data_IF_995853572360
#
_entry.id   IF_995853572360
#
_cell.length_a   1.000
_cell.length_b   1.000
_cell.length_c   1.000
_cell.angle_alpha   90.00
_cell.angle_beta   90.00
_cell.angle_gamma   90.00
#
_symmetry.space_group_name_H-M   'P 1'
#
loop_
_entity.id
_entity.type
_entity.pdbx_description
1 polymer ?
#
# COMPACT_ATOMS: atom_id res chain seq x y z
N UNK A 1 12.02 -5.65 6.40
CA UNK A 1 10.68 -5.77 6.44
C UNK A 1 10.57 -7.61 6.05
N UNK A 2 9.53 -8.19 7.07
CA UNK A 2 9.62 -9.65 6.42
C UNK A 2 8.82 -9.79 5.47
N UNK A 3 9.57 -10.38 4.57
CA UNK A 3 9.13 -10.31 2.88
C UNK A 3 8.34 -12.43 3.42
N UNK A 4 7.21 -12.44 2.67
CA UNK A 4 6.95 -13.70 2.29
C UNK A 4 8.09 -14.33 0.97
N UNK A 5 8.05 -15.81 1.12
CA UNK A 5 8.98 -15.92 0.11
C UNK A 5 7.83 -16.40 -1.31
N UNK A 6 8.32 -16.08 -2.73
CA UNK A 6 7.39 -16.00 -3.80
C UNK A 6 6.41 -17.63 -4.04
N UNK A 7 7.10 -18.77 -3.35
CA UNK A 7 6.23 -19.88 -3.84
C UNK A 7 4.95 -19.66 -2.47
N UNK A 8 5.12 -19.04 -1.44
CA UNK A 8 3.90 -18.43 -0.77
C UNK A 8 3.18 -17.35 -1.29
N UNK A 9 3.74 -16.59 -2.11
CA UNK A 9 2.96 -15.32 -2.47
C UNK A 9 2.30 -16.31 -3.88
N UNK A 10 2.89 -16.66 -4.59
CA UNK A 10 1.99 -17.64 -5.73
C UNK A 10 0.80 -18.07 -5.04
N UNK A 11 1.05 -19.09 -4.31
CA UNK A 11 0.61 -19.95 -3.22
C UNK A 11 -1.37 -18.80 -2.84
N UNK A 12 -0.76 -17.60 -2.29
CA UNK A 12 -1.71 -16.60 -2.01
C UNK A 12 -2.28 -16.16 -2.96
N UNK A 13 -1.50 -16.32 -4.28
CA UNK A 13 -2.87 -15.71 -5.70
C UNK A 13 -3.99 -16.83 -6.02
N UNK A 14 -3.00 -18.20 -5.98
CA UNK A 14 -4.04 -19.15 -6.40
C UNK A 14 -5.14 -19.30 -5.41
N UNK A 15 -4.70 -19.60 -3.74
CA UNK A 15 -5.99 -19.51 -3.20
C UNK A 15 -6.97 -17.99 -3.52
N UNK A 16 -6.56 -16.76 -3.79
CA UNK A 16 -7.53 -15.55 -4.24
C UNK A 16 -8.43 -15.49 -5.50
N UNK A 17 -7.64 -16.59 -6.43
CA UNK A 17 -8.57 -16.84 -7.63
C UNK A 17 -9.03 -17.86 -7.30
N UNK A 18 -8.83 -18.65 -6.56
CA UNK A 18 -10.39 -19.57 -6.37
C UNK A 18 -11.30 -19.32 -5.31
N UNK A 19 -10.77 -18.35 -4.13
CA UNK A 19 -12.02 -18.00 -3.66
C UNK A 19 -13.02 -16.98 -4.73
N UNK A 20 -12.16 -15.99 -5.58
CA UNK A 20 -13.03 -15.34 -6.50
C UNK A 20 -14.18 -16.21 -7.33
N UNK A 21 -12.97 -17.27 -7.75
CA UNK A 21 -14.13 -18.17 -8.73
C UNK A 21 -15.25 -18.83 -7.69
N UNK A 22 -15.35 -19.00 -7.01
CA UNK A 22 -15.91 -19.81 -6.17
C UNK A 22 -17.73 -18.81 -5.35
N UNK A 23 -16.87 -17.87 -5.24
CA UNK A 23 -17.87 -16.57 -4.69
C UNK A 23 -18.50 -16.27 -5.67
N UNK A 24 -18.68 -16.18 -7.08
CA UNK A 24 -19.03 -16.20 -8.36
C UNK A 24 -19.91 -16.81 -8.40
N UNK A 25 -19.66 -18.49 -8.26
CA UNK A 25 -20.10 -19.47 -8.76
C UNK A 25 -21.37 -19.79 -7.56
N UNK A 26 -21.04 -19.49 -6.46
CA UNK A 26 -22.12 -19.00 -5.30
C UNK A 26 -23.45 -17.88 -5.55
N UNK A 27 -23.11 -16.87 -5.94
CA UNK A 27 -23.75 -16.23 -6.52
C UNK A 27 -24.72 -16.34 -7.72
N UNK A 28 -24.06 -16.80 -8.69
CA UNK A 28 -24.82 -17.48 -10.17
C UNK A 28 -26.01 -18.71 -9.79
N UNK A 29 -25.26 -19.52 -8.14
CA UNK A 29 -26.09 -20.36 -8.08
C UNK A 29 -27.17 -19.70 -7.49
N UNK A 30 -27.61 -18.75 -6.55
CA UNK A 30 -28.93 -18.30 -6.52
C UNK A 30 -29.75 -17.27 -7.00
N UNK A 31 -28.48 -16.89 -8.38
CA UNK A 31 -29.90 -16.49 -9.08
C UNK A 31 -30.26 -17.41 -10.10
N UNK A 32 -29.87 -18.75 -10.16
CA UNK A 32 -30.27 -19.94 -11.22
C UNK A 32 -31.55 -20.62 -10.51
N UNK A 33 -31.01 -20.68 -8.72
CA UNK A 33 -31.94 -21.57 -8.30
C UNK A 33 -33.23 -20.82 -7.53
N UNK A 34 -32.72 -19.54 -6.76
CA UNK A 34 -33.35 -19.02 -6.33
C UNK A 34 -34.06 -18.14 -6.82
N UNK A 35 -33.53 -16.94 -7.81
CA UNK A 35 -34.12 -15.97 -7.99
C UNK A 35 -34.69 -16.02 -9.52
N UNK A 36 -34.36 -16.91 -10.46
CA UNK A 36 -34.87 -17.50 -12.28
C UNK A 36 -35.80 -18.45 -11.69
N UNK A 37 -36.02 -19.08 -10.75
CA UNK A 37 -37.23 -19.68 -9.80
C UNK A 37 -38.58 -19.54 -9.93
N UNK A 38 -39.57 -20.12 -9.89
CA UNK A 38 -40.29 -19.52 -9.15
C UNK A 38 -41.13 -20.73 -8.52
N UNK A 39 -41.20 -20.66 -7.22
CA UNK A 39 -41.38 -20.93 -6.20
C UNK A 39 -43.03 -20.88 -5.62
N UNK A 40 -43.75 -22.18 -5.81
CA UNK A 40 -45.44 -22.14 -4.99
C UNK A 40 -45.24 -21.13 -3.61
N UNK A 41 -46.37 -20.69 -3.41
CA UNK A 41 -46.70 -19.83 -2.06
C UNK A 41 -46.20 -20.68 -0.43
N UNK A 42 -46.30 -22.19 -0.73
CA UNK A 42 -45.90 -22.90 0.64
C UNK A 42 -44.55 -23.21 0.92
N UNK A 43 -43.64 -22.51 -0.34
CA UNK A 43 -41.82 -22.99 0.09
C UNK A 43 -41.31 -21.40 0.45
N UNK A 44 -42.70 -20.64 1.58
CA UNK A 44 -41.07 -19.99 1.88
C UNK A 44 -40.62 -19.79 2.99
N UNK A 45 -39.38 -19.27 3.26
CA UNK A 45 -38.92 -18.07 2.30
C UNK A 45 -38.53 -18.18 0.99
N UNK A 46 -38.45 -18.84 0.14
CA UNK A 46 -38.13 -18.93 -1.50
C UNK A 46 -39.35 -18.55 -1.89
N UNK A 47 -40.30 -18.48 -1.19
CA UNK A 47 -41.29 -17.60 -2.19
C UNK A 47 -41.59 -16.14 -1.44
N UNK A 48 -41.76 -15.83 -2.63
CA UNK A 48 -41.99 -13.92 -2.21
C UNK A 48 -42.08 -13.42 -3.59
N UNK A 49 -43.00 -14.35 -4.09
CA UNK A 49 -43.99 -13.45 -5.51
C UNK A 49 -43.19 -13.11 -6.99
N UNK A 50 -41.59 -13.95 -6.68
CA UNK A 50 -40.81 -13.49 -8.35
C UNK A 50 -41.83 -13.19 -9.22
N UNK A 51 -41.68 -12.28 -9.82
CA UNK A 51 -42.26 -11.90 -11.46
C UNK A 51 -41.25 -10.78 -12.20
N UNK A 52 -41.41 -10.20 -13.12
CA UNK A 52 -40.50 -10.25 -14.47
C UNK A 52 -39.06 -10.64 -14.99
N UNK A 53 -38.71 -10.23 -15.37
CA UNK A 53 -37.35 -10.06 -16.65
C UNK A 53 -36.38 -11.25 -15.80
N UNK A 54 -35.36 -12.54 -16.30
CA UNK A 54 -34.66 -13.36 -15.45
C UNK A 54 -33.88 -12.25 -15.06
N UNK A 55 -33.02 -12.30 -14.05
CA UNK A 55 -32.01 -12.00 -13.10
C UNK A 55 -30.37 -12.25 -14.27
N UNK A 56 -29.57 -11.71 -14.93
CA UNK A 56 -28.41 -12.17 -15.28
C UNK A 56 -27.47 -12.91 -14.57
N UNK A 57 -26.60 -13.84 -14.85
CA UNK A 57 -25.67 -14.20 -14.38
C UNK A 57 -24.62 -13.24 -14.00
N UNK A 58 -23.54 -13.55 -13.09
CA UNK A 58 -22.41 -12.64 -12.88
C UNK A 58 -21.17 -13.69 -13.89
N UNK A 59 -20.86 -12.81 -14.35
CA UNK A 59 -19.35 -13.65 -15.18
C UNK A 59 -18.68 -13.88 -14.26
N UNK A 60 -17.72 -15.22 -14.25
CA UNK A 60 -16.75 -15.62 -13.49
C UNK A 60 -15.10 -15.44 -14.22
N UNK A 61 -14.13 -14.45 -13.84
CA UNK A 61 -13.45 -14.23 -14.83
C UNK A 61 -12.29 -15.68 -14.76
N UNK A 62 -12.53 -16.46 -14.40
CA UNK A 62 -11.85 -17.92 -14.07
C UNK A 62 -12.75 -18.96 -14.46
N UNK A 63 -11.75 -20.00 -15.31
CA UNK A 63 -12.40 -21.55 -15.31
C UNK A 63 -12.06 -22.03 -13.91
N UNK A 64 -12.37 -22.99 -14.26
CA UNK A 64 -12.69 -23.91 -12.95
C UNK A 64 -10.97 -24.20 -12.26
N UNK A 65 -9.95 -24.20 -13.37
CA UNK A 65 -8.86 -24.82 -13.28
C UNK A 65 -8.03 -23.84 -13.22
N UNK A 66 -8.63 -22.36 -12.44
CA UNK A 66 -7.90 -20.88 -12.42
C UNK A 66 -7.32 -20.52 -13.23
N UNK A 67 -7.29 -21.00 -14.30
CA UNK A 67 -7.56 -19.76 -15.69
C UNK A 67 -8.21 -18.53 -16.11
N UNK A 68 -7.62 -17.82 -16.84
CA UNK A 68 -8.53 -16.61 -16.84
C UNK A 68 -9.36 -17.13 -18.34
N UNK A 69 -10.69 -16.45 -18.08
CA UNK A 69 -11.93 -16.69 -18.90
C UNK A 69 -12.34 -15.44 -19.34
N UNK A 70 -12.58 -14.69 -20.51
CA UNK A 70 -13.31 -13.97 -21.15
C UNK A 70 -15.48 -14.77 -20.81
N UNK A 71 -15.87 -13.33 -20.46
CA UNK A 71 -17.42 -13.41 -20.15
C UNK A 71 -18.35 -13.86 -21.86
N UNK A 72 -19.17 -14.60 -21.50
CA UNK A 72 -19.96 -15.44 -22.50
C UNK A 72 -20.76 -13.74 -22.84
N UNK A 73 -21.58 -13.97 -24.00
CA UNK A 73 -22.61 -12.89 -24.20
C UNK A 73 -23.79 -13.48 -22.75
N UNK A 74 -24.74 -12.42 -22.53
CA UNK A 74 -25.59 -12.23 -21.10
C UNK A 74 -25.04 -12.11 -20.09
N UNK A 75 -23.90 -12.66 -19.61
CA UNK A 75 -23.02 -12.77 -18.23
C UNK A 75 -22.91 -10.94 -18.12
N UNK A 76 -22.94 -10.79 -17.13
CA UNK A 76 -22.21 -9.76 -16.49
C UNK A 76 -21.58 -9.55 -15.49
N UNK A 77 -20.47 -8.60 -16.20
CA UNK A 77 -19.29 -8.31 -15.19
C UNK A 77 -18.99 -8.22 -14.14
N UNK A 78 -18.14 -8.34 -13.16
CA UNK A 78 -18.07 -8.05 -11.90
C UNK A 78 -17.98 -6.22 -11.03
N UNK A 79 -17.76 -5.26 -12.88
CA UNK A 79 -17.34 -4.18 -12.09
C UNK A 79 -19.56 -3.23 -12.27
N UNK A 80 -19.81 -3.84 -13.55
CA UNK A 80 -21.12 -3.40 -13.44
C UNK A 80 -22.75 -3.96 -12.80
N UNK A 81 -22.14 -5.23 -12.25
CA UNK A 81 -23.44 -6.13 -11.70
C UNK A 81 -24.33 -5.60 -10.94
N UNK A 82 -24.09 -4.55 -9.67
CA UNK A 82 -24.86 -4.21 -9.28
C UNK A 82 -25.70 -2.89 -9.71
N UNK A 83 -25.29 -2.23 -10.76
CA UNK A 83 -25.93 -1.67 -11.16
C UNK A 83 -27.07 -2.12 -12.17
N UNK A 84 -26.56 -3.29 -13.05
CA UNK A 84 -27.75 -4.28 -13.26
C UNK A 84 -28.47 -4.56 -12.75
N UNK A 85 -28.38 -5.34 -11.31
CA UNK A 85 -28.92 -6.18 -10.69
C UNK A 85 -30.04 -5.46 -10.05
N UNK A 86 -29.85 -3.69 -9.78
CA UNK A 86 -30.59 -3.07 -9.15
C UNK A 86 -32.57 -3.14 -10.44
N UNK A 87 -31.75 -3.39 -11.52
CA UNK A 87 -33.24 -2.91 -12.32
C UNK A 87 -34.16 -4.46 -12.24
N UNK A 88 -33.48 -5.24 -11.03
CA UNK A 88 -34.56 -6.69 -11.04
C UNK A 88 -34.92 -6.71 -9.34
N UNK A 89 -34.75 -5.55 -9.05
CA UNK A 89 -35.35 -5.09 -7.72
C UNK A 89 -36.48 -5.24 -7.69
N UNK A 90 -37.57 -6.40 -6.95
CA UNK A 90 -38.89 -5.24 -6.25
C UNK A 90 -38.89 -4.61 -5.05
N UNK A 91 -39.96 -3.95 -4.57
CA UNK A 91 -40.37 -3.30 -3.38
C UNK A 91 -40.51 -4.48 -2.98
N UNK A 92 -40.75 -4.55 -1.75
CA UNK A 92 -41.40 -5.50 -0.59
C UNK A 92 -42.19 -4.88 0.35
N UNK A 93 -43.68 -5.78 0.61
CA UNK A 93 -44.50 -5.20 1.76
C UNK A 93 -43.97 -5.65 2.93
N UNK A 94 -43.56 -4.54 3.88
CA UNK A 94 -43.60 -4.53 5.59
C UNK A 94 -44.93 -5.40 6.24
N UNK A 95 -44.71 -6.15 6.92
CA UNK A 95 -43.62 -6.57 7.31
C UNK A 95 -43.54 -8.53 6.31
N UNK A 96 -44.13 -8.74 5.82
CA UNK A 96 -44.00 -10.26 5.08
C UNK A 96 -43.33 -10.23 4.10
N UNK A 97 -42.23 -9.25 3.55
CA UNK A 97 -40.94 -9.59 2.71
C UNK A 97 -41.33 -9.88 1.60
N UNK A 98 -42.68 -10.05 0.84
CA UNK A 98 -43.11 -10.31 -0.52
C UNK A 98 -43.46 -8.95 -1.20
N UNK A 99 -42.50 -9.52 -2.51
CA UNK A 99 -42.44 -8.05 -3.97
C UNK A 99 -44.03 -7.77 -3.97
N UNK A 100 -43.79 -6.51 -3.82
CA UNK A 100 -44.73 -5.71 -4.63
C UNK A 100 -45.06 -5.21 -5.95
N UNK A 101 -43.81 -5.13 -6.28
CA UNK A 101 -44.01 -5.00 -7.85
C UNK A 101 -42.92 -5.68 -8.57
N UNK A 102 -43.00 -5.91 -9.48
CA UNK A 102 -42.58 -6.86 -10.50
C UNK A 102 -40.89 -7.15 -10.20
N UNK A 103 -40.05 -8.05 -9.84
CA UNK A 103 -38.83 -8.33 -9.84
C UNK A 103 -38.24 -9.50 -9.17
N UNK A 104 -37.61 -10.04 -9.68
CA UNK A 104 -36.90 -11.07 -9.08
C UNK A 104 -36.07 -11.63 -7.79
N UNK A 105 -35.68 -10.46 -7.25
CA UNK A 105 -34.35 -9.70 -6.19
C UNK A 105 -35.28 -8.93 -5.00
N UNK A 106 -35.48 -9.33 -3.90
CA UNK A 106 -35.85 -8.69 -2.54
C UNK A 106 -34.64 -7.71 -2.46
N UNK A 107 -34.60 -6.63 -1.48
CA UNK A 107 -33.84 -5.70 -1.43
C UNK A 107 -32.42 -6.31 -0.25
N UNK A 108 -33.01 -7.33 0.35
CA UNK A 108 -32.05 -8.59 0.91
C UNK A 108 -31.17 -9.51 0.20
N UNK A 109 -31.66 -9.79 -0.62
CA UNK A 109 -30.82 -10.46 -1.87
C UNK A 109 -30.01 -9.72 -2.75
N UNK A 110 -30.22 -8.67 -3.28
CA UNK A 110 -29.39 -7.89 -3.99
C UNK A 110 -28.70 -7.11 -3.29
N UNK A 111 -28.80 -6.69 -2.00
CA UNK A 111 -28.01 -6.29 -0.91
C UNK A 111 -26.29 -7.22 -0.40
N UNK A 112 -26.75 -8.07 -0.28
CA UNK A 112 -26.46 -9.86 -0.06
C UNK A 112 -25.07 -9.69 -1.64
N UNK A 113 -25.84 -10.45 -2.51
CA UNK A 113 -25.35 -10.55 -4.22
C UNK A 113 -24.00 -9.39 -4.03
N UNK A 114 -25.17 -8.31 -3.74
CA UNK A 114 -23.86 -6.62 -4.27
C UNK A 114 -22.75 -6.87 -3.53
N UNK A 115 -22.91 -7.38 -2.01
CA UNK A 115 -21.85 -7.31 -1.42
C UNK A 115 -20.32 -8.81 -1.73
N UNK A 116 -20.77 -9.45 -1.44
CA UNK A 116 -20.44 -10.82 -2.52
C UNK A 116 -19.74 -10.19 -3.79
N UNK A 117 -20.23 -9.88 -4.78
CA UNK A 117 -19.61 -9.52 -6.08
C UNK A 117 -18.20 -7.81 -5.54
N UNK A 118 -18.94 -7.46 -4.73
CA UNK A 118 -17.97 -6.19 -4.46
C UNK A 118 -16.05 -7.02 -3.72
N UNK A 119 -16.68 -7.79 -3.04
CA UNK A 119 -15.61 -8.69 -2.31
C UNK A 119 -14.76 -8.99 -3.57
N UNK A 120 -15.66 -10.01 -4.64
CA UNK A 120 -15.01 -11.01 -5.72
C UNK A 120 -13.97 -9.97 -6.85
N UNK A 121 -14.68 -8.53 -7.39
CA UNK A 121 -14.33 -7.56 -7.74
C UNK A 121 -12.75 -6.99 -6.82
N UNK A 122 -12.87 -7.05 -5.59
CA UNK A 122 -11.68 -6.46 -5.03
C UNK A 122 -10.67 -7.59 -4.79
N UNK A 123 -11.03 -8.36 -5.00
CA UNK A 123 -10.22 -9.90 -4.64
C UNK A 123 -9.65 -10.51 -6.27
N UNK A 124 -10.27 -10.12 -7.52
CA UNK A 124 -9.83 -9.90 -8.78
C UNK A 124 -8.94 -8.64 -9.22
N UNK A 125 -9.15 -7.55 -8.72
CA UNK A 125 -8.49 -5.91 -9.04
C UNK A 125 -7.42 -6.03 -8.49
N UNK A 126 -7.16 -6.11 -7.60
CA UNK A 126 -6.20 -5.91 -6.35
C UNK A 126 -5.43 -7.15 -5.97
N UNK A 127 -5.61 -8.31 -6.03
CA UNK A 127 -4.94 -9.60 -5.69
C UNK A 127 -3.78 -9.44 -6.43
N UNK A 128 -3.58 -9.76 -7.27
CA UNK A 128 -2.47 -9.40 -8.16
C UNK A 128 -1.22 -8.67 -7.21
N UNK A 129 -1.72 -7.21 -7.00
CA UNK A 129 -1.04 -5.83 -6.48
C UNK A 129 -0.55 -6.26 -4.72
N UNK A 130 -1.77 -7.16 -3.84
CA UNK A 130 -1.43 -7.26 -2.94
C UNK A 130 -0.30 -8.51 -2.79
N UNK A 131 -0.34 -9.12 -3.54
CA UNK A 131 0.24 -10.76 -3.32
C UNK A 131 1.93 -9.87 -3.69
N UNK A 132 2.09 -8.78 -4.66
CA UNK A 132 3.61 -8.75 -5.29
C UNK A 132 4.07 -8.14 -3.92
N UNK A 133 3.06 -6.94 -3.42
CA UNK A 133 3.53 -5.95 -1.88
C UNK A 133 4.19 -7.26 -1.02
N UNK A 134 3.59 -8.35 -0.81
CA UNK A 134 3.68 -9.81 0.09
C UNK A 134 5.43 -10.42 -0.14
N UNK A 135 5.55 -10.30 -1.45
CA UNK A 135 7.09 -10.92 -1.88
C UNK A 135 7.91 -10.27 -1.95
N UNK A 136 7.42 -8.66 -1.36
CA UNK A 136 8.76 -7.49 -1.68
C UNK A 136 9.33 -6.85 -2.41
N UNK A 137 9.10 -7.80 -3.75
CA UNK A 137 9.63 -7.46 -5.11
C UNK A 137 9.50 -6.04 -5.56
N UNK A 138 8.29 -5.64 -5.42
CA UNK A 138 7.92 -4.35 -5.68
C UNK A 138 8.38 -3.35 -4.70
N UNK A 139 8.99 -3.83 -3.56
CA UNK A 139 9.57 -2.75 -2.54
C UNK A 139 11.21 -2.61 -2.96
N UNK A 140 12.03 -4.20 -2.37
CA UNK A 140 12.89 -3.95 -3.14
C UNK A 140 13.32 -3.40 -4.73
N UNK A 141 12.57 -3.46 -5.41
CA UNK A 141 13.09 -2.68 -6.81
C UNK A 141 12.61 -1.26 -6.80
N UNK A 142 11.89 -1.02 -6.02
CA UNK A 142 11.93 0.67 -5.93
C UNK A 142 12.45 0.85 -5.04
N UNK A 143 13.59 0.35 -4.09
CA UNK A 143 14.11 0.99 -2.74
C UNK A 143 15.58 0.46 -3.73
N UNK A 144 15.80 -0.17 -4.49
CA UNK A 144 17.13 -0.30 -5.62
C UNK A 144 17.39 0.53 -6.67
N UNK A 145 16.08 1.22 -7.17
CA UNK A 145 15.95 2.33 -7.86
C UNK A 145 16.34 3.78 -7.49
N UNK A 146 16.04 3.35 -6.19
CA UNK A 146 15.88 4.96 -5.36
C UNK A 146 17.36 5.15 -4.84
N UNK A 147 17.74 3.81 -4.38
CA UNK A 147 18.82 3.36 -3.86
C UNK A 147 20.21 3.91 -5.20
N UNK A 148 20.11 3.37 -6.34
CA UNK A 148 20.44 3.56 -7.55
C UNK A 148 20.76 5.61 -8.40
N UNK A 149 19.47 6.14 -8.29
CA UNK A 149 19.59 6.83 -8.79
C UNK A 149 20.29 8.31 -7.36
N UNK A 150 19.64 8.14 -6.05
CA UNK A 150 19.98 9.08 -5.62
C UNK A 150 20.98 9.13 -4.45
N UNK A 151 21.33 7.82 -4.05
CA UNK A 151 22.85 7.50 -3.14
C UNK A 151 23.77 7.92 -4.14
N UNK A 152 24.41 8.52 -5.21
CA UNK A 152 25.20 8.37 -5.98
C UNK A 152 25.88 9.93 -5.54
N UNK A 153 24.78 10.53 -5.73
CA UNK A 153 24.42 12.35 -5.37
C UNK A 153 25.31 12.24 -4.12
N UNK A 154 24.12 11.63 -3.12
CA UNK A 154 24.51 11.89 -1.50
C UNK A 154 25.57 11.39 -0.93
N UNK A 155 26.15 10.58 -1.58
CA UNK A 155 27.59 9.78 -1.21
C UNK A 155 29.13 10.84 -1.61
N UNK A 156 28.03 11.25 -2.76
CA UNK A 156 29.57 12.81 -3.47
C UNK A 156 29.54 13.61 -2.63
N UNK A 157 28.23 14.45 -2.19
CA UNK A 157 28.26 15.64 -1.24
C UNK A 157 28.39 15.54 -0.08
N UNK A 158 28.38 14.35 0.84
CA UNK A 158 28.87 13.65 2.22
C UNK A 158 30.56 13.61 2.03
N UNK A 159 31.57 12.77 1.04
CA UNK A 159 32.56 13.26 0.49
C UNK A 159 33.14 14.77 0.77
N UNK A 160 32.32 15.66 0.23
CA UNK A 160 32.79 16.91 -0.12
C UNK A 160 32.54 17.56 1.46
N UNK A 161 31.48 17.40 1.77
CA UNK A 161 31.44 18.12 3.56
C UNK A 161 32.54 17.11 4.53
N UNK A 162 32.70 16.21 4.29
CA UNK A 162 33.99 15.69 5.06
C UNK A 162 35.44 16.12 5.00
N UNK A 163 35.58 15.94 3.62
CA UNK A 163 36.40 16.72 3.46
C UNK A 163 36.88 18.44 4.13
N UNK A 164 35.82 19.36 3.61
CA UNK A 164 35.60 20.05 4.28
C UNK A 164 35.80 20.46 5.75
N UNK A 165 34.63 19.88 6.38
CA UNK A 165 35.04 19.24 7.87
C UNK A 165 36.85 19.00 8.43
N UNK A 166 37.59 17.95 7.76
CA UNK A 166 39.00 17.63 7.66
C UNK A 166 39.41 18.79 7.88
N UNK A 167 39.39 19.54 6.77
CA UNK A 167 40.20 20.58 6.24
C UNK A 167 40.06 21.83 7.40
N UNK A 168 38.95 22.27 7.94
CA UNK A 168 38.27 23.62 8.95
C UNK A 168 38.90 23.36 10.05
N UNK A 169 38.87 21.92 10.68
CA UNK A 169 39.26 21.09 11.99
C UNK A 169 40.99 21.13 12.12
N UNK A 170 41.78 20.75 11.20
CA UNK A 170 43.31 21.31 10.24
C UNK A 170 43.38 22.31 11.00
N UNK A 171 42.78 23.48 10.36
CA UNK A 171 43.30 25.12 10.46
C UNK A 171 43.06 25.40 11.53
N UNK A 172 41.90 24.72 12.74
CA UNK A 172 41.88 25.57 13.74
C UNK A 172 42.67 24.66 14.80
N UNK A 173 43.27 23.98 14.26
CA UNK A 173 44.28 23.40 15.14
C UNK A 173 45.74 23.84 15.22
N UNK A 174 45.75 24.22 13.89
CA UNK A 174 47.34 24.92 13.71
C UNK A 174 47.32 26.54 14.09
N UNK A 175 45.80 27.03 13.97
CA UNK A 175 45.59 28.30 14.61
C UNK A 175 46.00 29.11 16.07
N UNK A 176 45.67 27.39 16.85
CA UNK A 176 45.55 27.47 17.75
C UNK A 176 47.32 27.15 18.30
N UNK A 177 47.48 26.25 18.00
CA UNK A 177 49.69 26.01 18.00
C UNK A 177 49.91 27.38 17.62
N UNK A 178 49.98 28.08 16.71
CA UNK A 178 50.54 29.05 16.17
C UNK A 178 50.27 30.27 17.52
N UNK A 179 48.92 30.34 17.55
CA UNK A 179 48.40 30.87 19.18
C UNK A 179 49.09 31.25 20.75
N UNK A 180 49.81 29.62 20.76
CA UNK A 180 49.76 29.27 21.83
C UNK A 180 51.66 30.00 21.98
N UNK A 181 52.51 29.63 20.75
CA UNK A 181 53.41 30.31 20.58
C UNK A 181 53.82 31.38 20.43
N UNK A 182 53.21 31.99 19.89
CA UNK A 182 53.02 33.67 19.77
C UNK A 182 52.90 34.28 21.56
N UNK A 183 52.21 33.76 22.04
CA UNK A 183 51.55 34.08 23.04
C UNK A 183 52.92 33.82 23.99
N UNK A 184 53.60 32.12 23.99
CA UNK A 184 54.39 31.97 24.85
C UNK A 184 55.80 33.24 24.45
N UNK A 185 56.23 33.74 22.62
CA UNK A 185 57.02 34.30 22.99
C UNK A 185 56.93 35.54 23.28
N UNK A 186 55.88 36.20 23.22
CA UNK A 186 55.51 37.51 23.68
C UNK A 186 56.04 37.71 25.60
N UNK A 187 55.40 36.34 25.97
CA UNK A 187 55.59 36.39 27.29
C UNK A 187 57.24 36.58 28.15
N UNK A 188 57.72 35.84 27.13
CA UNK A 188 59.21 35.89 27.03
C UNK A 188 60.01 36.88 26.90
N UNK A 189 59.29 38.00 25.74
CA UNK A 189 60.10 39.45 25.15
C UNK A 189 59.55 40.13 26.43
N UNK A 190 58.08 40.11 27.43
CA UNK A 190 58.17 40.74 28.12
C UNK A 190 58.41 40.69 29.52
N UNK A 191 58.95 39.49 30.14
CA UNK A 191 59.89 39.22 30.98
C UNK A 191 61.62 39.54 31.09
N UNK A 192 61.47 39.71 29.43
CA UNK A 192 62.89 40.22 29.71
C UNK A 192 63.38 41.26 29.43
N UNK A 193 62.34 42.05 29.23
CA UNK A 193 62.01 43.54 29.18
C UNK A 193 61.98 44.30 30.62
N UNK A 194 61.36 43.21 31.63
CA UNK A 194 61.21 43.74 32.75
C UNK A 194 62.50 42.88 33.60
N UNK A 195 63.41 42.28 33.57
CA UNK A 195 64.33 41.97 34.04
C UNK A 195 65.09 43.04 33.64
N UNK A 196 65.79 43.18 32.41
CA UNK A 196 65.88 44.61 31.65
C UNK A 196 65.88 45.94 32.46
N UNK A 197 64.69 45.98 32.62
CA UNK A 197 64.43 47.39 33.41
C UNK A 197 64.91 47.18 34.60
N UNK A 198 64.45 46.17 35.60
CA UNK A 198 64.81 46.11 36.92
C UNK A 198 66.28 46.44 37.05
N UNK A 199 67.43 45.37 36.13
CA UNK A 199 68.87 45.94 36.33
C UNK A 199 69.35 46.92 36.11
N UNK A 200 68.56 47.81 34.98
CA UNK A 200 68.95 49.24 34.78
C UNK A 200 68.67 49.78 35.90
N UNK A 201 67.68 49.42 36.59
CA UNK A 201 67.19 50.53 37.66
C UNK A 201 68.13 50.38 38.94
N UNK A 202 68.73 49.35 39.09
CA UNK A 202 69.14 49.21 40.18
C UNK A 202 70.49 49.57 39.83
N UNK A 203 71.12 49.69 38.79
CA UNK A 203 72.62 50.39 38.45
C UNK A 203 72.70 51.81 38.45
N UNK A 204 71.12 52.80 38.25
CA UNK A 204 71.17 54.11 38.68
C UNK A 204 70.89 54.39 40.12
N UNK A 205 70.66 53.87 40.97
CA UNK A 205 70.82 53.77 42.40
C UNK A 205 71.88 53.92 43.49
N UNK A 206 72.88 53.88 42.96
CA UNK A 206 74.74 54.74 43.23
C UNK A 206 75.14 55.61 43.19
#
# INVERSE_FOLDING_TARGET
MPCVDNATAQETLLQTKNVSHQLVNVVNGIINTVANRNFPPQLAPLYYNQSGPLVPVLCNPFHSNLSERMCASGEVSLHNSSEVWKKYTCNVSTPSGICTTPGRLTPQFYSQMSAAVNISYGLYRYGPFLVNLQDCTFVRDTFTDISHDHCPGLRRYSQWIYIGLVIVSAAVMLSLMFWVIYARERRHRVYTKQHDARVEGINKGH
#
